data_IF_291118114575
#
_entry.id   IF_291118114575
#
_cell.length_a   1.000
_cell.length_b   1.000
_cell.length_c   1.000
_cell.angle_alpha   90.00
_cell.angle_beta   90.00
_cell.angle_gamma   90.00
#
_symmetry.space_group_name_H-M   'P 1'
#
loop_
_entity.id
_entity.type
_entity.pdbx_description
1 polymer ?
#
# COMPACT_ATOMS: atom_id res chain seq x y z
N UNK A 1 -7.92 0.38 22.44
CA UNK A 1 -6.59 0.71 22.78
C UNK A 1 -5.70 0.25 21.58
N UNK A 2 -5.51 1.25 20.98
CA UNK A 2 -4.17 1.12 19.62
C UNK A 2 -3.56 2.54 19.71
N UNK A 3 -2.14 1.93 20.45
CA UNK A 3 -1.15 2.67 19.65
C UNK A 3 -1.00 4.42 19.71
N UNK A 4 -1.82 5.09 20.71
CA UNK A 4 -1.41 6.36 20.93
C UNK A 4 -0.14 6.74 22.19
N UNK A 5 0.39 5.82 22.83
CA UNK A 5 1.07 6.05 24.07
C UNK A 5 2.42 6.30 23.18
N UNK A 6 2.98 5.36 22.42
CA UNK A 6 4.62 5.12 22.20
C UNK A 6 5.38 5.82 20.92
N UNK A 7 4.12 6.94 20.21
CA UNK A 7 4.52 7.79 19.14
C UNK A 7 5.14 9.06 19.94
N UNK A 8 5.89 9.88 19.03
CA UNK A 8 6.07 11.10 19.26
C UNK A 8 4.78 12.02 18.38
N UNK A 9 4.76 13.04 19.33
CA UNK A 9 3.38 13.56 19.53
C UNK A 9 2.64 13.60 18.06
N UNK A 10 3.69 14.05 16.85
CA UNK A 10 3.01 13.93 15.47
C UNK A 10 3.27 12.91 14.63
N UNK A 11 3.14 11.73 15.00
CA UNK A 11 2.82 10.28 14.24
C UNK A 11 1.67 9.90 14.42
N UNK A 12 0.84 9.90 13.06
CA UNK A 12 -0.47 9.22 13.43
C UNK A 12 -0.77 7.85 12.24
N UNK A 13 -1.41 6.74 13.45
CA UNK A 13 -1.17 5.59 13.00
C UNK A 13 -2.60 5.30 11.81
N UNK A 14 -3.07 4.99 10.97
CA UNK A 14 -4.21 5.14 10.67
C UNK A 14 -4.29 3.51 9.49
N UNK A 15 -5.14 3.16 9.18
CA UNK A 15 -5.25 1.70 8.32
C UNK A 15 -6.49 1.98 6.61
N UNK A 16 -5.94 1.30 6.08
CA UNK A 16 -7.25 1.03 4.82
C UNK A 16 -7.31 -0.43 4.00
N UNK A 17 -8.32 -0.42 4.35
CA UNK A 17 -8.82 -1.74 3.56
C UNK A 17 -9.01 -1.78 2.36
N UNK A 18 -7.90 -2.53 2.00
CA UNK A 18 -8.63 -2.60 0.25
C UNK A 18 -9.67 -3.55 -0.45
N UNK A 19 -10.47 -2.64 -1.11
CA UNK A 19 -11.81 -2.44 -1.71
C UNK A 19 -11.83 -3.18 -2.35
N UNK A 20 -11.09 -3.86 -3.11
CA UNK A 20 -11.40 -4.87 -4.24
C UNK A 20 -10.88 -6.45 -3.79
N UNK A 21 -9.17 -5.87 -3.03
CA UNK A 21 -8.61 -7.72 -2.46
C UNK A 21 -9.08 -7.49 -0.93
N UNK A 22 -9.80 -7.72 -0.63
CA UNK A 22 -10.61 -7.54 0.69
C UNK A 22 -9.89 -8.14 2.24
N UNK A 23 -9.42 -9.41 1.21
CA UNK A 23 -8.15 -10.13 2.67
C UNK A 23 -7.10 -9.18 2.54
N UNK A 24 -7.03 -8.20 2.12
CA UNK A 24 -5.78 -7.36 2.33
C UNK A 24 -6.20 -6.23 3.61
N UNK A 25 -5.23 -6.08 4.31
CA UNK A 25 -5.56 -4.40 5.08
C UNK A 25 -3.98 -4.00 5.67
N UNK A 26 -3.91 -2.57 4.85
CA UNK A 26 -2.90 -1.70 5.21
C UNK A 26 -2.87 -1.19 6.68
N UNK A 27 -1.78 -0.99 7.12
CA UNK A 27 -1.50 -0.08 8.27
C UNK A 27 -0.07 1.16 7.80
N UNK A 28 -0.68 2.62 7.95
CA UNK A 28 -0.07 3.69 7.84
C UNK A 28 0.61 4.42 8.58
N UNK A 29 1.80 4.62 8.98
CA UNK A 29 2.26 5.45 9.38
C UNK A 29 2.35 6.63 9.08
N UNK A 30 2.13 7.90 9.39
CA UNK A 30 2.59 8.99 8.64
C UNK A 30 2.82 10.53 9.58
N UNK A 31 3.22 11.19 9.40
CA UNK A 31 3.53 12.36 10.23
C UNK A 31 2.68 13.31 9.30
N UNK A 32 1.60 13.97 10.54
CA UNK A 32 0.87 15.03 11.03
C UNK A 32 1.15 16.14 11.83
N UNK A 33 2.16 16.71 11.20
CA UNK A 33 2.65 18.17 12.22
C UNK A 33 1.98 19.14 11.48
N UNK A 34 1.72 20.23 12.11
CA UNK A 34 1.03 21.67 11.76
C UNK A 34 2.27 23.02 11.68
N UNK A 35 3.51 22.26 11.64
CA UNK A 35 4.84 23.42 11.66
C UNK A 35 5.73 23.18 11.23
N UNK A 36 6.52 23.88 10.24
CA UNK A 36 7.76 24.23 9.57
C UNK A 36 9.37 23.39 9.58
N UNK A 37 9.30 21.97 10.42
CA UNK A 37 10.14 21.22 10.61
C UNK A 37 10.16 19.69 10.21
N UNK A 38 9.45 19.22 10.04
CA UNK A 38 8.84 17.84 9.92
C UNK A 38 8.19 17.40 8.50
N UNK A 39 8.73 16.97 7.47
CA UNK A 39 8.15 16.90 6.11
C UNK A 39 6.85 15.72 6.26
N UNK A 40 5.83 16.51 5.82
CA UNK A 40 4.38 15.31 5.99
C UNK A 40 4.55 14.35 4.64
N UNK A 41 5.91 14.29 3.86
CA UNK A 41 5.78 13.48 2.94
C UNK A 41 6.57 12.37 3.63
N UNK A 42 7.10 11.98 4.79
CA UNK A 42 7.62 10.88 5.11
C UNK A 42 6.41 10.18 5.96
N UNK A 43 6.41 8.58 5.40
CA UNK A 43 5.24 7.29 5.79
C UNK A 43 5.53 6.38 5.68
N UNK A 44 5.44 5.34 6.33
CA UNK A 44 5.30 3.77 6.60
C UNK A 44 4.36 3.09 6.40
N UNK A 45 4.37 2.27 5.47
CA UNK A 45 3.36 1.08 5.41
C UNK A 45 3.50 0.06 5.71
N UNK A 46 2.83 -0.98 6.47
CA UNK A 46 2.76 -2.69 6.25
C UNK A 46 1.01 -2.60 5.88
N UNK A 47 1.03 -3.84 4.74
CA UNK A 47 -0.04 -4.10 4.66
C UNK A 47 0.64 -5.92 4.46
N UNK A 48 -0.63 -6.62 4.91
CA UNK A 48 -0.99 -8.04 5.23
C UNK A 48 -1.95 -8.54 4.85
N UNK A 49 -1.73 -10.11 4.86
CA UNK A 49 -3.38 -10.69 4.24
C UNK A 49 -3.83 -10.65 5.86
N UNK A 50 -5.15 -10.61 5.71
CA UNK A 50 -5.90 -10.10 7.34
C UNK A 50 -7.53 -10.89 6.87
N UNK A 51 -7.77 -11.77 5.48
CA UNK A 51 -8.65 -12.14 5.07
C UNK A 51 -7.98 -13.10 3.62
N UNK A 52 -9.29 -13.83 3.05
CA UNK A 52 -8.92 -14.56 2.57
C UNK A 52 -8.76 -13.78 1.27
N UNK A 53 -7.64 -14.06 -0.24
CA UNK A 53 -7.48 -13.48 -1.21
C UNK A 53 -8.39 -14.74 -1.84
N UNK A 54 -8.82 -14.44 -3.13
CA UNK A 54 -9.56 -15.20 -3.91
C UNK A 54 -9.13 -14.91 -5.76
N UNK A 55 -9.56 -16.08 -6.65
CA UNK A 55 -9.33 -15.59 -7.76
C UNK A 55 -10.33 -14.76 -8.15
N UNK A 56 -11.22 -14.70 -7.74
CA UNK A 56 -12.39 -13.21 -8.24
C UNK A 56 -11.48 -11.92 -7.84
N UNK A 57 -11.25 -11.79 -6.74
CA UNK A 57 -10.42 -10.69 -6.20
C UNK A 57 -9.16 -10.11 -7.12
N UNK A 58 -8.70 -10.50 -7.89
CA UNK A 58 -7.62 -10.80 -8.43
C UNK A 58 -7.69 -10.60 -10.06
N UNK A 59 -8.75 -11.42 -10.62
CA UNK A 59 -9.74 -10.81 -12.02
C UNK A 59 -9.89 -9.24 -11.36
N UNK A 60 -10.28 -8.83 -10.71
CA UNK A 60 -10.77 -7.91 -10.90
C UNK A 60 -10.19 -5.80 -10.77
N UNK A 61 -8.81 -6.96 -10.38
CA UNK A 61 -7.67 -5.65 -10.06
C UNK A 61 -7.18 -5.28 -11.56
N UNK A 62 -6.78 -4.33 -11.96
CA UNK A 62 -5.63 -3.49 -12.82
C UNK A 62 -4.27 -4.35 -12.59
N UNK A 63 -3.90 -5.32 -13.79
CA UNK A 63 -3.33 -5.92 -14.26
C UNK A 63 -1.53 -5.08 -15.23
N UNK A 64 -1.94 -4.18 -15.46
CA UNK A 64 -1.13 -2.78 -16.15
C UNK A 64 0.01 -2.96 -15.35
N UNK A 65 1.53 -2.55 -15.92
CA UNK A 65 2.95 -2.58 -15.00
C UNK A 65 2.28 -0.91 -14.20
N UNK A 66 1.47 0.16 -14.52
CA UNK A 66 1.14 1.23 -13.82
C UNK A 66 0.20 0.64 -12.53
N UNK A 67 -0.44 -0.13 -12.45
CA UNK A 67 -1.18 -0.62 -11.48
C UNK A 67 -1.95 0.74 -11.47
N UNK A 68 -3.12 0.77 -10.16
CA UNK A 68 -4.25 0.97 -9.33
C UNK A 68 -4.07 2.30 -8.09
N UNK A 69 -4.71 3.25 -8.14
CA UNK A 69 -4.20 3.92 -7.14
C UNK A 69 -5.27 3.41 -6.04
N UNK A 70 -5.32 2.73 -5.00
CA UNK A 70 -6.39 1.97 -4.08
C UNK A 70 -6.67 3.22 -3.30
N UNK A 71 -5.65 4.10 -2.58
CA UNK A 71 -5.96 4.81 -1.98
C UNK A 71 -5.42 6.29 -2.04
N UNK A 72 -6.06 7.65 -1.27
CA UNK A 72 -5.42 8.95 -1.21
C UNK A 72 -6.02 9.85 -0.53
N UNK A 73 -5.53 10.44 0.14
CA UNK A 73 -5.76 11.23 1.43
C UNK A 73 -4.70 12.37 1.28
N UNK A 74 -5.17 13.40 1.07
CA UNK A 74 -4.58 14.86 1.68
C UNK A 74 -4.33 15.59 2.83
N UNK A 75 -2.99 15.82 2.63
CA UNK A 75 -2.34 16.47 3.70
C UNK A 75 -2.31 17.92 3.65
N UNK A 76 -2.36 18.75 5.17
CA UNK A 76 -3.24 20.20 4.78
C UNK A 76 -2.04 20.96 4.69
N UNK A 77 -0.64 20.92 4.96
CA UNK A 77 0.48 21.58 4.21
C UNK A 77 0.93 21.88 3.16
N UNK A 78 0.34 22.55 1.90
CA UNK A 78 0.83 22.87 0.55
C UNK A 78 0.32 21.58 0.09
N UNK A 79 -1.01 21.67 -0.16
CA UNK A 79 -1.59 20.69 -1.01
C UNK A 79 -1.37 19.42 -1.67
N UNK A 80 0.12 18.97 -0.29
CA UNK A 80 0.56 17.52 -0.79
C UNK A 80 -0.70 16.03 -0.61
N UNK A 81 -0.34 15.19 -1.41
CA UNK A 81 -1.83 14.14 -1.41
C UNK A 81 -1.04 12.98 -1.33
N UNK A 82 -0.80 11.83 0.13
CA UNK A 82 -0.30 10.53 -0.36
C UNK A 82 -1.66 9.94 -0.74
N UNK A 83 -0.85 8.73 -2.05
CA UNK A 83 -1.76 8.03 -2.59
C UNK A 83 -0.66 6.50 -1.81
N UNK A 84 -1.71 5.10 -2.25
CA UNK A 84 -1.13 4.04 -2.29
C UNK A 84 -1.85 3.49 -3.45
N UNK A 85 -0.59 3.12 -4.04
CA UNK A 85 -0.54 2.30 -5.31
C UNK A 85 -0.14 0.80 -5.30
N UNK A 86 -1.67 0.04 -5.95
CA UNK A 86 -1.35 -1.31 -5.82
C UNK A 86 -0.99 -1.89 -7.43
N UNK A 87 0.40 -2.84 -7.01
CA UNK A 87 0.59 -3.46 -8.47
C UNK A 87 0.81 -4.81 -8.72
N UNK A 88 -0.22 -5.34 -9.39
CA UNK A 88 0.10 -6.99 -9.58
C UNK A 88 1.56 -7.28 -10.17
N UNK A 89 2.27 -8.06 -9.57
CA UNK A 89 3.16 -8.80 -9.95
C UNK A 89 3.19 -10.31 -10.32
N UNK A 90 3.21 -10.07 -11.42
CA UNK A 90 2.50 -11.91 -12.04
C UNK A 90 3.49 -13.14 -11.98
N UNK A 91 5.23 -12.59 -12.06
CA UNK A 91 6.41 -13.30 -12.06
C UNK A 91 6.33 -13.81 -10.61
N UNK A 92 5.76 -13.12 -9.66
CA UNK A 92 6.39 -13.43 -8.26
C UNK A 92 4.79 -13.77 -7.36
N UNK A 93 3.48 -13.27 -8.35
CA UNK A 93 2.30 -13.65 -7.93
C UNK A 93 2.68 -12.97 -6.51
N UNK A 94 2.38 -11.56 -6.51
CA UNK A 94 2.52 -11.06 -5.47
C UNK A 94 1.61 -9.04 -5.67
N UNK A 95 0.83 -8.80 -4.56
CA UNK A 95 0.43 -7.44 -4.41
C UNK A 95 1.81 -6.47 -3.62
N UNK A 96 1.86 -5.54 -4.52
CA UNK A 96 2.65 -4.43 -4.21
C UNK A 96 1.87 -3.33 -3.74
N UNK A 97 2.22 -2.91 -2.61
CA UNK A 97 1.15 -1.94 -2.32
C UNK A 97 2.45 -0.72 -1.87
N UNK A 98 2.42 0.77 -2.95
CA UNK A 98 3.87 1.63 -3.04
C UNK A 98 2.61 2.94 -2.64
N UNK A 99 3.29 3.34 -1.56
CA UNK A 99 2.82 4.74 -0.57
C UNK A 99 3.80 5.36 -1.23
N UNK A 100 2.99 6.67 -1.81
CA UNK A 100 3.85 7.84 -1.82
C UNK A 100 3.13 9.10 -1.81
N UNK A 101 3.67 9.99 -1.59
CA UNK A 101 3.65 11.42 -1.90
C UNK A 101 3.61 12.61 -2.88
N UNK A 102 2.55 13.04 -3.95
CA UNK A 102 2.90 13.88 -4.88
C UNK A 102 2.44 15.47 -4.21
N UNK A 103 3.77 15.93 -4.73
CA UNK A 103 3.92 17.86 -4.69
C UNK A 103 3.31 18.57 -5.61
N UNK A 104 2.81 18.76 -6.01
CA UNK A 104 2.75 20.02 -7.31
C UNK A 104 3.55 21.29 -7.91
N UNK A 105 4.08 20.96 -6.68
CA UNK A 105 5.48 22.06 -7.44
C UNK A 105 7.06 21.62 -6.73
N UNK A 106 7.12 20.47 -6.16
CA UNK A 106 8.76 19.83 -6.54
C UNK A 106 8.72 18.33 -5.73
N UNK A 107 9.48 17.92 -6.32
CA UNK A 107 9.26 16.33 -6.69
C UNK A 107 10.16 15.98 -4.73
N UNK A 108 8.71 15.52 -3.91
CA UNK A 108 8.94 14.78 -2.88
C UNK A 108 9.36 13.44 -3.36
N UNK A 109 10.32 12.71 -3.40
CA UNK A 109 10.59 10.85 -3.96
C UNK A 109 10.25 9.91 -2.64
N UNK A 110 10.02 10.55 -1.48
CA UNK A 110 9.77 9.43 -0.54
C UNK A 110 8.60 8.54 -0.77
N UNK A 111 8.86 7.68 -0.51
CA UNK A 111 7.55 6.50 -0.90
C UNK A 111 8.34 5.48 -0.11
N UNK A 112 7.46 4.60 0.44
CA UNK A 112 7.36 3.40 1.06
C UNK A 112 6.45 2.18 0.74
N UNK A 113 7.15 1.16 0.54
CA UNK A 113 6.73 -0.46 -0.31
C UNK A 113 6.50 -1.48 1.27
N UNK A 114 5.24 -1.65 0.67
CA UNK A 114 4.84 -3.13 1.65
C UNK A 114 4.07 -4.44 0.27
N UNK A 115 4.85 -5.42 0.40
CA UNK A 115 4.42 -6.89 -0.60
C UNK A 115 3.74 -7.60 -0.03
N UNK A 116 2.18 -8.19 -0.17
CA UNK A 116 1.77 -9.11 0.23
C UNK A 116 1.58 -10.60 -1.35
N UNK A 117 2.61 -11.67 -0.85
CA UNK A 117 2.32 -12.47 -1.53
C UNK A 117 0.78 -13.56 -1.14
N UNK A 118 0.49 -13.68 -3.22
CA UNK A 118 -0.29 -14.67 -2.94
C UNK A 118 -0.20 -16.15 -2.99
N UNK A 119 1.22 -16.98 -2.78
CA UNK A 119 1.35 -17.90 -2.03
C UNK A 119 0.66 -18.45 -0.49
N UNK A 120 0.17 -19.68 -1.04
CA UNK A 120 -0.69 -19.67 0.55
C UNK A 120 -1.91 -19.30 0.41
N UNK A 121 -2.30 -18.61 -0.43
CA UNK A 121 -3.91 -17.89 -0.70
C UNK A 121 -4.36 -18.67 -1.87
N UNK A 122 -6.07 -18.58 -1.28
CA UNK A 122 -6.86 -19.11 -2.67
C UNK A 122 -6.42 -18.59 -3.98
N UNK A 123 -6.06 -17.47 -4.16
CA UNK A 123 -5.59 -16.78 -5.50
C UNK A 123 -4.40 -17.76 -6.17
N UNK A 124 -3.44 -18.26 -4.85
CA UNK A 124 -2.50 -18.70 -5.91
C UNK A 124 -2.47 -19.67 -7.33
N UNK A 125 -1.70 -19.41 -8.09
CA UNK A 125 -1.93 -20.45 -9.29
C UNK A 125 -0.69 -21.52 -9.08
N UNK A 126 -0.05 -22.70 -8.76
CA UNK A 126 0.83 -23.68 -9.06
C UNK A 126 1.87 -23.20 -10.02
N UNK A 127 2.78 -22.68 -10.21
CA UNK A 127 3.76 -22.54 -11.38
C UNK A 127 3.34 -24.17 -12.45
N UNK A 128 3.11 -23.98 -13.21
CA UNK A 128 3.00 -25.39 -14.06
C UNK A 128 4.33 -25.95 -14.66
N UNK A 129 4.76 -26.93 -14.38
CA UNK A 129 6.41 -27.87 -14.39
C UNK A 129 6.09 -28.28 -16.04
N UNK A 130 6.12 -27.54 -16.90
CA UNK A 130 6.58 -27.88 -17.65
C UNK A 130 7.51 -29.58 -18.02
N UNK A 131 7.37 -31.07 -18.32
CA UNK A 131 7.56 -32.00 -18.19
C UNK A 131 8.96 -31.63 -19.50
N UNK A 132 10.07 -31.24 -19.10
CA UNK A 132 11.14 -31.32 -20.24
C UNK A 132 11.14 -32.44 -21.22
N UNK A 133 10.65 -32.30 -22.37
CA UNK A 133 11.03 -33.58 -23.51
C UNK A 133 12.77 -33.62 -23.35
#
# INVERSE_FOLDING_TARGET
MLVKEVLSKDIKIGHLQDEVVTGVTCHIASIEANLSLSDPSDSSISCRQTGDITPEMIAKIDKSKSGEVVFKKSKSIFFKTMKVRRIYDPENQTLLYLSYTTKETEGSFKHSLSTVPLYGTKAYVEPTVNPTN
#
